data_IF_114387733550
#
_entry.id   IF_114387733550
#
_cell.length_a   1.000
_cell.length_b   1.000
_cell.length_c   1.000
_cell.angle_alpha   90.00
_cell.angle_beta   90.00
_cell.angle_gamma   90.00
#
_symmetry.space_group_name_H-M   'P 1'
#
loop_
_entity.id
_entity.type
_entity.pdbx_description
1 polymer ?
#
# COMPACT_ATOMS: atom_id res chain seq x y z
N UNK A 1 88.18 -63.64 3.72
CA UNK A 1 87.03 -64.37 4.41
C UNK A 1 85.99 -63.75 4.85
N UNK A 2 85.66 -63.46 3.33
CA UNK A 2 84.05 -64.04 2.54
C UNK A 2 82.61 -64.24 3.25
N UNK A 3 81.66 -63.37 3.11
CA UNK A 3 80.15 -63.93 2.73
C UNK A 3 79.26 -62.53 2.53
N UNK A 4 78.34 -62.15 1.26
CA UNK A 4 76.86 -62.28 1.01
C UNK A 4 76.92 -60.60 1.72
N UNK A 5 75.99 -59.38 0.91
CA UNK A 5 75.16 -59.21 -0.56
C UNK A 5 73.65 -59.80 0.40
N UNK A 6 72.76 -58.92 0.48
CA UNK A 6 71.28 -59.07 0.29
C UNK A 6 70.76 -58.72 1.99
N UNK A 7 69.99 -57.30 2.07
CA UNK A 7 68.64 -57.24 2.27
C UNK A 7 68.27 -55.96 1.94
N UNK A 8 67.30 -55.64 1.34
CA UNK A 8 66.51 -54.03 1.24
C UNK A 8 64.84 -54.14 2.09
N UNK A 9 64.87 -52.94 2.49
CA UNK A 9 63.08 -52.93 2.84
C UNK A 9 63.43 -52.62 4.49
N UNK A 10 63.53 -51.92 5.54
CA UNK A 10 62.15 -51.64 6.08
C UNK A 10 62.22 -50.14 6.90
N UNK A 11 61.43 -49.35 6.58
CA UNK A 11 61.46 -47.94 7.46
C UNK A 11 62.32 -46.87 6.55
N UNK A 12 61.68 -45.92 5.56
CA UNK A 12 60.44 -45.69 5.01
C UNK A 12 59.51 -45.27 6.23
N UNK A 13 60.08 -44.44 6.90
CA UNK A 13 58.99 -44.04 8.18
C UNK A 13 60.08 -43.04 9.17
N UNK A 14 60.69 -42.27 9.15
CA UNK A 14 61.35 -40.50 9.73
C UNK A 14 61.52 -39.45 9.43
N UNK A 15 60.78 -39.36 8.26
CA UNK A 15 60.27 -37.72 7.21
C UNK A 15 58.72 -37.37 7.57
N UNK A 16 58.76 -36.23 8.80
CA UNK A 16 57.74 -35.08 8.30
C UNK A 16 56.62 -35.81 8.88
N UNK A 17 56.49 -35.43 10.60
CA UNK A 17 55.13 -35.32 11.14
C UNK A 17 55.29 -33.82 11.33
N UNK A 18 55.10 -32.84 9.95
CA UNK A 18 54.67 -31.40 10.21
C UNK A 18 53.02 -31.98 10.31
N UNK A 19 52.42 -32.06 11.03
CA UNK A 19 50.94 -31.71 10.86
C UNK A 19 50.73 -30.26 10.68
N UNK A 20 50.78 -30.14 9.45
CA UNK A 20 50.03 -28.77 9.50
C UNK A 20 49.12 -28.69 10.58
N UNK A 21 49.45 -27.50 11.56
CA UNK A 21 47.53 -27.28 11.73
C UNK A 21 47.29 -26.30 10.76
N UNK A 22 46.30 -27.14 10.00
CA UNK A 22 45.52 -25.68 9.47
C UNK A 22 44.42 -24.84 10.74
N UNK A 23 44.81 -23.97 10.90
CA UNK A 23 43.66 -23.04 11.44
C UNK A 23 42.63 -23.05 10.54
N UNK A 24 41.20 -23.73 11.14
CA UNK A 24 39.86 -23.96 10.47
C UNK A 24 39.38 -22.92 10.65
N UNK A 25 38.66 -22.04 9.69
CA UNK A 25 38.37 -20.62 9.42
C UNK A 25 36.96 -21.06 10.33
N UNK A 26 36.72 -20.55 11.52
CA UNK A 26 35.38 -20.08 11.96
C UNK A 26 34.25 -19.39 10.94
N UNK A 27 32.81 -19.58 10.71
CA UNK A 27 32.08 -19.30 10.00
C UNK A 27 30.90 -18.76 11.45
N UNK A 28 30.60 -17.60 11.07
CA UNK A 28 29.18 -16.80 12.08
C UNK A 28 28.39 -16.13 11.16
N UNK A 29 27.23 -16.52 11.96
CA UNK A 29 26.09 -16.29 11.27
C UNK A 29 25.37 -15.30 12.40
N UNK A 30 25.56 -13.64 11.94
CA UNK A 30 24.85 -12.99 12.90
C UNK A 30 23.17 -12.99 13.61
N UNK A 31 22.53 -13.48 12.89
CA UNK A 31 20.83 -14.53 12.69
C UNK A 31 21.13 -15.62 13.59
N UNK A 32 20.70 -15.29 14.61
CA UNK A 32 20.48 -16.62 15.63
C UNK A 32 19.49 -17.68 15.33
N UNK A 33 18.89 -17.46 14.62
CA UNK A 33 17.56 -18.26 13.80
C UNK A 33 18.26 -19.25 12.86
N UNK A 34 19.37 -18.39 11.59
CA UNK A 34 19.91 -19.03 10.33
C UNK A 34 21.05 -19.75 10.67
N UNK A 35 22.01 -19.75 11.67
CA UNK A 35 22.96 -20.31 12.83
C UNK A 35 22.48 -21.39 13.10
N UNK A 36 21.16 -21.49 14.25
CA UNK A 36 20.37 -22.99 14.17
C UNK A 36 20.10 -24.10 13.65
N UNK A 37 19.77 -22.70 12.58
CA UNK A 37 18.83 -24.18 11.35
C UNK A 37 19.90 -24.29 10.48
N UNK A 38 21.35 -24.06 10.35
CA UNK A 38 22.55 -24.40 9.46
C UNK A 38 22.91 -25.73 10.42
N UNK A 39 23.35 -25.28 11.70
CA UNK A 39 23.81 -26.49 12.48
C UNK A 39 22.72 -27.80 12.49
N UNK A 40 21.22 -27.67 12.46
CA UNK A 40 20.70 -28.33 12.69
C UNK A 40 20.80 -29.17 11.53
N UNK A 41 21.14 -28.86 10.54
CA UNK A 41 21.06 -29.47 9.17
C UNK A 41 22.65 -30.06 8.31
N UNK A 42 23.87 -29.41 9.40
CA UNK A 42 25.11 -29.95 9.22
C UNK A 42 25.20 -31.11 10.50
N UNK A 43 23.98 -31.78 11.30
CA UNK A 43 24.12 -32.23 12.97
C UNK A 43 25.65 -31.43 13.90
N UNK A 44 25.67 -30.35 13.95
CA UNK A 44 26.63 -30.07 14.54
C UNK A 44 26.18 -29.03 15.99
N UNK A 45 25.41 -29.47 16.24
CA UNK A 45 25.03 -28.87 17.83
C UNK A 45 25.68 -28.03 18.77
N UNK A 46 26.91 -28.26 18.99
CA UNK A 46 27.72 -27.27 20.08
C UNK A 46 28.80 -27.33 19.23
N UNK A 47 29.61 -26.30 19.67
CA UNK A 47 31.12 -25.51 19.39
C UNK A 47 31.14 -25.13 18.11
N UNK A 48 32.21 -24.04 17.48
CA UNK A 48 32.12 -23.78 16.87
C UNK A 48 31.74 -23.96 15.15
N UNK A 49 31.22 -23.34 14.46
CA UNK A 49 31.07 -23.94 12.80
C UNK A 49 32.53 -23.41 12.15
N UNK A 50 32.61 -24.13 11.41
CA UNK A 50 34.23 -24.36 10.63
C UNK A 50 33.71 -24.85 8.89
N UNK A 51 34.04 -23.78 8.15
CA UNK A 51 33.87 -24.23 6.57
C UNK A 51 33.82 -25.22 6.42
N UNK A 52 34.54 -26.19 7.07
CA UNK A 52 34.42 -27.82 6.90
C UNK A 52 33.28 -28.56 7.26
N UNK A 53 32.56 -27.95 7.83
CA UNK A 53 31.10 -28.18 8.02
C UNK A 53 30.24 -28.25 7.67
N UNK A 54 30.49 -27.28 6.61
CA UNK A 54 29.24 -26.53 5.25
C UNK A 54 29.95 -26.71 4.46
N UNK A 55 31.17 -26.98 3.90
CA UNK A 55 31.49 -26.92 2.55
C UNK A 55 30.82 -27.86 1.28
N UNK A 56 30.26 -29.12 1.84
CA UNK A 56 29.85 -30.37 1.13
C UNK A 56 28.10 -30.24 1.37
N UNK A 57 27.73 -29.28 1.61
CA UNK A 57 25.88 -28.90 1.47
C UNK A 57 26.15 -28.73 -0.27
N UNK A 58 25.41 -28.77 -0.87
CA UNK A 58 24.76 -28.69 -2.29
C UNK A 58 23.48 -28.16 -2.38
N UNK A 59 22.52 -28.40 -1.43
CA UNK A 59 21.27 -28.29 -1.69
C UNK A 59 21.00 -28.07 0.40
N UNK A 60 19.72 -26.79 0.74
CA UNK A 60 19.52 -26.46 1.73
C UNK A 60 18.60 -25.97 2.08
N UNK A 61 17.86 -26.85 2.99
CA UNK A 61 16.06 -25.93 3.29
C UNK A 61 16.30 -25.28 4.57
N UNK A 62 15.78 -24.07 4.67
CA UNK A 62 15.80 -22.95 5.59
C UNK A 62 14.11 -22.75 5.54
N UNK A 63 13.02 -23.44 5.39
CA UNK A 63 11.96 -22.73 5.49
C UNK A 63 11.15 -22.51 6.60
N UNK A 64 10.44 -21.65 7.15
CA UNK A 64 9.87 -21.51 8.55
C UNK A 64 11.02 -21.25 9.42
N UNK A 65 11.79 -20.54 9.56
CA UNK A 65 12.50 -20.96 10.34
C UNK A 65 12.71 -19.67 11.43
N UNK A 66 11.97 -18.67 10.92
CA UNK A 66 11.97 -16.87 11.17
C UNK A 66 13.51 -16.48 11.19
N UNK A 67 13.91 -16.48 9.98
CA UNK A 67 15.37 -16.06 9.42
C UNK A 67 14.70 -14.55 8.96
N UNK A 68 15.31 -13.38 9.86
CA UNK A 68 15.37 -12.33 9.46
C UNK A 68 16.31 -11.50 8.29
N UNK A 69 17.75 -12.34 8.72
CA UNK A 69 19.21 -12.30 8.55
C UNK A 69 19.67 -12.71 7.87
N UNK A 70 20.28 -12.51 6.50
CA UNK A 70 21.42 -13.42 5.99
C UNK A 70 22.65 -13.51 5.76
N UNK A 71 23.24 -12.59 6.35
CA UNK A 71 24.69 -12.53 6.65
C UNK A 71 25.48 -13.76 7.40
N UNK A 72 26.04 -13.31 6.54
CA UNK A 72 27.14 -14.90 6.58
C UNK A 72 26.71 -16.31 5.92
N UNK A 73 25.63 -15.96 5.09
CA UNK A 73 25.47 -16.94 4.37
C UNK A 73 25.96 -18.01 3.02
N UNK A 74 26.74 -16.29 2.72
CA UNK A 74 28.08 -16.65 1.54
C UNK A 74 29.15 -17.42 2.12
N UNK A 75 29.57 -17.68 2.99
CA UNK A 75 30.33 -18.74 3.45
C UNK A 75 29.94 -20.14 2.68
N UNK A 76 28.54 -20.49 2.35
CA UNK A 76 28.22 -21.74 1.79
C UNK A 76 28.78 -21.75 0.75
N UNK A 77 29.73 -21.66 0.54
CA UNK A 77 30.39 -21.95 -1.11
C UNK A 77 30.37 -23.07 -1.85
N UNK A 78 29.53 -23.65 -1.40
CA UNK A 78 29.20 -25.07 -2.48
C UNK A 78 28.21 -25.37 -2.43
N UNK A 79 26.68 -24.60 -2.22
CA UNK A 79 25.50 -24.71 -2.34
C UNK A 79 25.09 -24.05 -3.51
N UNK A 80 23.72 -24.78 -4.41
CA UNK A 80 23.15 -24.89 -5.60
C UNK A 80 21.99 -24.57 -5.00
N UNK A 81 21.26 -25.09 -4.31
CA UNK A 81 19.75 -24.88 -4.33
C UNK A 81 19.87 -24.50 -2.53
N UNK A 82 18.99 -23.21 -2.54
CA UNK A 82 18.36 -22.86 -1.00
C UNK A 82 16.47 -22.62 -0.90
N UNK A 83 16.14 -23.25 0.04
CA UNK A 83 14.74 -22.97 0.91
C UNK A 83 14.81 -22.26 1.52
N UNK A 84 14.37 -20.71 1.47
CA UNK A 84 14.27 -19.70 2.29
C UNK A 84 12.72 -19.64 2.61
N UNK A 85 11.93 -20.20 1.77
CA UNK A 85 9.98 -20.18 2.37
C UNK A 85 9.75 -19.83 3.51
N UNK A 86 8.87 -18.94 3.57
CA UNK A 86 8.28 -18.58 5.13
C UNK A 86 9.03 -18.05 6.09
N UNK A 87 10.12 -16.86 5.77
CA UNK A 87 10.71 -16.40 6.68
C UNK A 87 10.62 -14.92 6.39
N UNK A 88 11.31 -13.86 7.24
CA UNK A 88 11.23 -12.75 7.54
C UNK A 88 12.43 -11.61 6.86
N UNK A 89 12.78 -12.52 5.84
CA UNK A 89 13.51 -12.07 5.44
C UNK A 89 13.27 -10.53 4.33
N UNK A 90 14.09 -9.71 4.52
CA UNK A 90 13.99 -8.70 3.84
C UNK A 90 15.05 -7.63 2.89
N UNK A 91 16.32 -8.26 3.09
CA UNK A 91 17.31 -8.03 2.31
C UNK A 91 18.33 -9.16 1.42
N UNK A 92 18.67 -9.46 0.54
CA UNK A 92 18.70 -10.77 -0.53
C UNK A 92 20.72 -10.41 -0.73
N UNK A 93 20.72 -9.31 -0.96
CA UNK A 93 22.19 -9.12 -0.89
C UNK A 93 23.38 -10.08 -0.99
N UNK A 94 23.21 -10.99 0.09
CA UNK A 94 24.02 -11.60 0.48
C UNK A 94 24.04 -12.82 -0.59
N UNK A 95 23.38 -13.18 -0.92
CA UNK A 95 22.92 -14.19 -2.34
C UNK A 95 23.45 -13.91 -3.11
N UNK A 96 23.67 -12.68 -3.59
CA UNK A 96 24.23 -12.38 -4.89
C UNK A 96 25.23 -12.68 -5.59
N UNK A 97 26.04 -13.17 -4.12
CA UNK A 97 27.81 -13.01 -4.03
C UNK A 97 28.03 -14.58 -4.31
N UNK A 98 27.06 -15.52 -4.05
CA UNK A 98 27.11 -16.87 -3.95
C UNK A 98 27.11 -18.06 -5.27
N UNK A 99 28.29 -17.52 -5.82
CA UNK A 99 28.84 -17.87 -7.35
C UNK A 99 28.29 -19.48 -7.75
N UNK A 100 27.91 -20.35 -6.85
CA UNK A 100 27.51 -21.53 -6.94
C UNK A 100 26.36 -21.97 -7.21
N UNK A 101 24.96 -20.85 -6.44
CA UNK A 101 24.06 -20.75 -6.17
C UNK A 101 22.83 -20.82 -7.51
N UNK A 102 22.56 -21.75 -7.78
CA UNK A 102 21.54 -21.50 -9.00
C UNK A 102 20.12 -21.24 -8.92
N UNK A 103 19.50 -21.53 -7.59
CA UNK A 103 18.19 -21.46 -7.44
C UNK A 103 17.72 -21.43 -6.07
N UNK A 104 16.65 -20.42 -5.99
CA UNK A 104 16.16 -19.89 -4.42
C UNK A 104 15.11 -20.12 -4.82
N UNK A 105 14.30 -20.54 -3.39
CA UNK A 105 12.41 -20.43 -3.02
C UNK A 105 12.36 -18.96 -1.91
N UNK A 106 11.65 -18.17 -2.26
CA UNK A 106 11.77 -17.27 -1.53
C UNK A 106 10.83 -16.99 -1.14
N UNK A 107 9.34 -17.74 -1.56
CA UNK A 107 7.64 -17.22 -1.48
C UNK A 107 7.80 -17.21 0.55
N UNK A 108 6.78 -16.29 0.41
CA UNK A 108 6.25 -15.85 1.93
C UNK A 108 7.21 -15.13 2.83
N UNK A 109 8.35 -13.81 1.93
CA UNK A 109 9.45 -13.44 2.64
C UNK A 109 8.71 -11.61 2.34
N UNK A 110 8.74 -10.96 3.26
CA UNK A 110 8.22 -9.53 2.90
C UNK A 110 9.68 -8.52 2.14
N UNK A 111 9.70 -9.47 1.14
CA UNK A 111 11.15 -8.94 -0.28
C UNK A 111 9.92 -8.04 -1.41
N UNK A 112 10.62 -7.08 -1.50
CA UNK A 112 10.18 -6.23 -2.49
C UNK A 112 10.69 -7.02 -4.05
N UNK A 113 9.72 -6.57 -5.02
CA UNK A 113 10.00 -6.69 -6.10
C UNK A 113 11.52 -6.36 -6.90
N UNK A 114 12.10 -5.48 -6.53
CA UNK A 114 13.84 -5.17 -7.21
C UNK A 114 14.35 -5.81 -6.74
N UNK A 115 14.09 -6.70 -5.06
CA UNK A 115 15.37 -7.80 -4.79
C UNK A 115 15.08 -9.27 -5.87
N UNK A 116 14.05 -9.17 -6.06
CA UNK A 116 13.61 -10.22 -7.04
C UNK A 116 14.58 -10.65 -7.84
N UNK A 117 14.56 -9.36 -8.80
CA UNK A 117 15.22 -8.64 -9.99
C UNK A 117 16.46 -8.56 -9.68
N UNK A 118 17.13 -8.66 -8.64
CA UNK A 118 18.57 -8.50 -8.46
C UNK A 118 19.14 -9.81 -8.57
N UNK A 119 18.28 -10.95 -8.13
CA UNK A 119 19.03 -11.81 -7.96
C UNK A 119 19.19 -12.86 -9.22
N UNK A 120 17.47 -12.50 -10.10
CA UNK A 120 17.33 -12.69 -11.37
C UNK A 120 18.43 -11.96 -12.41
N UNK A 121 19.04 -11.20 -12.07
CA UNK A 121 20.49 -10.43 -13.02
C UNK A 121 21.23 -11.21 -12.25
N UNK A 122 21.62 -11.75 -11.70
CA UNK A 122 22.47 -12.52 -10.81
C UNK A 122 22.69 -13.71 -11.47
N UNK A 123 21.69 -14.46 -12.01
CA UNK A 123 21.77 -15.48 -12.67
C UNK A 123 21.16 -16.56 -11.81
N UNK A 124 20.54 -16.03 -11.04
CA UNK A 124 20.13 -17.29 -9.52
C UNK A 124 18.08 -16.91 -10.42
N UNK A 125 17.92 -18.70 -10.30
CA UNK A 125 16.70 -18.96 -10.33
C UNK A 125 16.09 -18.62 -9.52
N UNK A 126 14.48 -17.47 -9.28
CA UNK A 126 14.36 -17.15 -8.40
C UNK A 126 12.89 -17.62 -8.21
N UNK A 127 12.02 -18.56 -7.22
CA UNK A 127 11.17 -18.91 -7.21
C UNK A 127 10.45 -18.61 -6.08
N UNK A 128 9.48 -17.26 -6.06
CA UNK A 128 8.67 -16.45 -5.20
C UNK A 128 7.88 -15.96 -5.42
N UNK A 129 6.62 -16.19 -4.61
CA UNK A 129 5.21 -16.01 -5.07
C UNK A 129 4.98 -14.92 -3.93
N UNK A 130 4.30 -13.71 -4.36
CA UNK A 130 4.27 -12.49 -3.45
C UNK A 130 2.52 -12.56 -3.24
N UNK A 131 2.28 -13.09 -1.53
CA UNK A 131 0.83 -13.61 -1.44
C UNK A 131 0.03 -12.63 -1.89
N UNK A 132 -0.66 -13.20 -2.97
CA UNK A 132 -1.47 -12.53 -3.42
C UNK A 132 -2.73 -12.70 -3.15
N UNK A 133 -3.69 -11.54 -2.18
CA UNK A 133 -4.78 -11.81 -1.40
C UNK A 133 -5.83 -11.17 -2.61
N UNK A 134 -6.57 -11.70 -2.68
CA UNK A 134 -7.68 -11.57 -3.85
C UNK A 134 -7.91 -12.48 -4.79
N UNK A 135 -8.72 -11.63 -5.78
CA UNK A 135 -8.80 -12.79 -7.57
C UNK A 135 -8.09 -12.46 -8.26
N UNK A 136 -7.44 -13.78 -8.91
CA UNK A 136 -6.40 -13.45 -9.85
C UNK A 136 -6.74 -12.06 -11.05
N UNK A 137 -8.56 -11.80 -11.28
CA UNK A 137 -8.23 -10.53 -12.09
C UNK A 137 -8.96 -9.62 -11.45
N UNK A 138 -8.70 -9.39 -9.84
CA UNK A 138 -9.07 -8.55 -9.21
C UNK A 138 -10.89 -8.48 -8.94
N UNK A 139 -11.03 -7.71 -7.87
CA UNK A 139 -12.64 -6.61 -8.25
C UNK A 139 -12.80 -5.89 -9.11
N UNK A 140 -13.24 -5.77 -9.64
CA UNK A 140 -13.77 -4.07 -10.96
C UNK A 140 -14.50 -3.09 -10.11
N UNK A 141 -13.83 -2.07 -9.72
CA UNK A 141 -14.39 -0.90 -9.74
C UNK A 141 -14.52 0.01 -10.99
N UNK A 142 -14.57 1.17 -11.14
CA UNK A 142 -15.29 1.70 -12.48
C UNK A 142 -14.58 2.43 -13.31
N UNK A 143 -14.09 2.08 -14.78
CA UNK A 143 -13.05 2.37 -15.79
C UNK A 143 -14.20 3.13 -16.73
N UNK A 144 -13.53 4.29 -17.03
CA UNK A 144 -14.09 4.97 -18.73
C UNK A 144 -12.34 4.94 -19.28
N UNK A 145 -12.80 5.54 -20.12
CA UNK A 145 -11.60 6.02 -21.48
C UNK A 145 -12.18 6.94 -21.94
N UNK A 146 -11.38 8.01 -22.58
CA UNK A 146 -11.15 9.23 -23.34
C UNK A 146 -10.71 9.58 -24.30
N UNK A 147 -10.24 9.31 -25.69
CA UNK A 147 -9.19 9.89 -26.48
C UNK A 147 -9.64 11.25 -27.22
N UNK A 148 -8.35 11.76 -26.96
CA UNK A 148 -8.54 12.94 -28.39
C UNK A 148 -7.19 12.86 -28.92
N UNK A 149 -6.95 12.57 -30.04
CA UNK A 149 -5.83 12.67 -31.33
C UNK A 149 -4.90 11.04 -30.64
N UNK A 150 -3.66 11.77 -30.35
CA UNK A 150 -3.08 10.49 -29.49
C UNK A 150 -2.94 10.84 -27.84
N UNK A 151 -3.64 11.47 -27.41
CA UNK A 151 -3.67 11.77 -25.67
C UNK A 151 -4.88 10.41 -25.58
N UNK A 152 -4.91 9.85 -24.77
CA UNK A 152 -5.34 8.90 -23.78
C UNK A 152 -5.28 9.30 -22.19
N UNK A 153 -6.97 9.44 -21.61
CA UNK A 153 -7.37 9.79 -20.44
C UNK A 153 -7.92 8.10 -20.11
N UNK A 154 -7.23 7.85 -19.00
CA UNK A 154 -8.30 6.31 -18.20
C UNK A 154 -8.88 7.80 -16.79
N UNK A 155 -10.14 7.39 -17.03
CA UNK A 155 -10.74 7.75 -15.54
C UNK A 155 -11.28 6.65 -14.93
N UNK A 156 -10.48 6.20 -13.71
CA UNK A 156 -10.63 5.06 -12.65
C UNK A 156 -11.21 6.36 -11.34
N UNK A 157 -12.64 5.62 -11.34
CA UNK A 157 -13.73 5.50 -10.19
C UNK A 157 -12.59 5.18 -8.78
N UNK A 158 -12.32 6.23 -7.79
CA UNK A 158 -11.82 5.15 -6.36
C UNK A 158 -12.85 5.01 -5.50
N UNK A 159 -12.33 4.17 -4.36
CA UNK A 159 -13.09 4.04 -2.79
C UNK A 159 -11.93 4.83 -1.99
N UNK A 160 -11.47 5.77 -1.04
CA UNK A 160 -10.66 5.99 -0.42
C UNK A 160 -10.47 5.07 1.03
N UNK A 161 -11.24 3.64 1.45
CA UNK A 161 -11.46 2.70 2.07
C UNK A 161 -11.47 1.76 1.36
N UNK A 162 -10.34 0.62 1.72
CA UNK A 162 -10.09 -0.46 1.36
C UNK A 162 -9.96 -1.81 2.09
N UNK A 163 -9.53 -3.10 1.62
CA UNK A 163 -9.75 -4.13 2.50
C UNK A 163 -9.10 -4.85 1.61
N UNK A 164 -8.02 -5.80 2.12
CA UNK A 164 -6.85 -6.23 1.51
C UNK A 164 -7.19 -7.40 0.35
N UNK A 165 -8.63 -7.76 0.04
CA UNK A 165 -8.81 -8.53 -1.33
C UNK A 165 -9.23 -7.31 -2.28
N UNK A 166 -9.38 -6.57 -1.84
CA UNK A 166 -9.66 -5.20 -2.82
C UNK A 166 -8.49 -5.81 -3.91
N UNK A 167 -6.93 -5.64 -3.74
CA UNK A 167 -6.18 -5.44 -4.60
C UNK A 167 -4.92 -7.00 -4.78
N UNK A 168 -4.65 -7.55 -5.87
CA UNK A 168 -4.59 -6.29 -7.10
C UNK A 168 -6.24 -5.76 -8.03
N UNK A 169 -6.05 -4.55 -8.05
CA UNK A 169 -7.48 -4.42 -8.87
C UNK A 169 -7.41 -5.14 -10.20
N UNK A 170 -8.69 -5.08 -11.24
CA UNK A 170 -8.95 -5.99 -12.50
C UNK A 170 -8.06 -5.47 -13.22
N UNK A 171 -7.69 -6.52 -13.85
CA UNK A 171 -6.22 -6.72 -15.06
C UNK A 171 -6.34 -5.38 -16.07
N UNK A 172 -7.81 -4.81 -16.09
CA UNK A 172 -7.58 -3.92 -17.24
C UNK A 172 -7.39 -2.73 -16.85
N UNK A 173 -7.60 -2.79 -15.25
CA UNK A 173 -7.51 -1.12 -14.22
C UNK A 173 -5.73 -0.89 -14.11
N UNK A 174 -5.84 -2.58 -13.56
CA UNK A 174 -4.00 -2.24 -13.61
C UNK A 174 -3.05 -1.81 -14.89
N UNK A 175 -3.57 -2.39 -16.32
CA UNK A 175 -3.04 -2.10 -17.65
C UNK A 175 -3.00 -0.65 -18.09
N UNK A 176 -4.58 0.04 -17.62
CA UNK A 176 -4.70 1.26 -17.93
C UNK A 176 -3.58 2.31 -17.13
N UNK A 177 -3.03 1.53 -15.67
CA UNK A 177 -2.08 2.28 -15.09
C UNK A 177 -0.99 2.22 -15.68
N UNK A 178 -0.56 1.08 -15.79
CA UNK A 178 0.90 0.64 -16.52
C UNK A 178 0.93 1.29 -17.78
N UNK A 179 -0.06 1.83 -18.91
CA UNK A 179 0.22 2.42 -20.00
C UNK A 179 0.44 3.79 -19.77
N UNK A 180 -0.29 4.02 -18.73
CA UNK A 180 0.15 5.93 -18.71
C UNK A 180 1.47 6.05 -18.04
N UNK A 181 1.38 7.82 -18.43
CA UNK A 181 2.60 8.22 -18.17
C UNK A 181 2.22 9.04 -17.30
N UNK A 182 1.26 9.80 -16.75
CA UNK A 182 1.03 10.40 -15.32
C UNK A 182 0.06 10.31 -14.93
N UNK A 183 0.09 10.24 -13.52
CA UNK A 183 -0.88 9.59 -12.92
C UNK A 183 -1.55 11.15 -12.15
N UNK A 184 -2.88 11.37 -12.00
CA UNK A 184 -3.82 12.65 -12.00
C UNK A 184 -5.13 12.58 -10.85
N UNK A 185 -4.22 12.01 -9.85
CA UNK A 185 -5.14 12.33 -8.10
C UNK A 185 -6.25 13.74 -8.33
N UNK A 186 -6.70 13.73 -7.34
CA UNK A 186 -7.74 14.46 -6.89
C UNK A 186 -6.83 15.50 -6.34
N UNK A 187 -6.14 14.89 -5.37
CA UNK A 187 -4.79 16.25 -4.51
C UNK A 187 -3.53 15.21 -4.63
N UNK A 188 -2.56 15.32 -4.69
CA UNK A 188 -1.73 14.99 -4.27
C UNK A 188 -0.80 15.08 -2.68
N UNK A 189 -0.94 13.97 -2.15
CA UNK A 189 -0.55 14.13 -0.36
C UNK A 189 0.92 13.66 -0.48
N UNK A 190 1.88 13.43 -1.58
CA UNK A 190 2.87 13.47 -1.26
C UNK A 190 3.84 14.45 -1.29
N UNK A 191 3.15 15.57 -2.25
CA UNK A 191 3.81 16.77 -2.34
C UNK A 191 3.38 17.77 -1.71
N UNK A 192 2.42 17.34 -0.58
CA UNK A 192 2.41 18.54 0.34
C UNK A 192 2.74 18.59 1.79
N UNK A 193 3.35 20.08 1.85
CA UNK A 193 4.28 19.68 2.97
C UNK A 193 3.19 19.70 4.13
N UNK A 194 3.46 18.65 5.18
CA UNK A 194 2.90 18.65 6.34
C UNK A 194 2.57 20.10 7.12
N UNK A 195 3.23 21.27 7.63
CA UNK A 195 2.97 22.10 7.93
C UNK A 195 1.82 22.90 7.46
N UNK A 196 1.94 22.81 6.00
CA UNK A 196 0.92 23.31 5.34
C UNK A 196 -0.48 23.01 5.17
N UNK A 197 -0.24 21.77 5.23
CA UNK A 197 -1.85 21.10 5.80
C UNK A 197 -2.33 21.18 7.28
N UNK A 198 -1.07 21.10 8.13
CA UNK A 198 -1.51 21.75 9.89
C UNK A 198 -1.49 22.87 10.16
N UNK A 199 -1.49 23.73 9.18
CA UNK A 199 -1.76 25.42 9.27
C UNK A 199 -3.27 25.17 8.57
N UNK A 200 -3.42 24.71 7.15
CA UNK A 200 -4.92 24.49 6.73
C UNK A 200 -5.88 24.47 7.67
N UNK A 201 -5.44 23.27 8.28
CA UNK A 201 -6.46 22.20 8.89
C UNK A 201 -6.65 23.35 10.54
N UNK A 202 -5.64 23.88 11.26
CA UNK A 202 -5.86 24.86 12.41
C UNK A 202 -6.90 26.16 12.00
N UNK A 203 -6.70 26.42 10.29
CA UNK A 203 -7.35 27.80 10.26
C UNK A 203 -8.28 27.84 9.74
N UNK A 204 -9.09 26.59 9.14
CA UNK A 204 -10.55 26.15 8.33
C UNK A 204 -11.21 25.18 9.88
N UNK A 205 -10.65 24.68 10.79
CA UNK A 205 -10.86 23.65 11.37
C UNK A 205 -11.30 23.82 12.75
N UNK A 206 -10.85 25.27 13.01
CA UNK A 206 -10.51 25.88 14.69
C UNK A 206 -11.89 27.02 14.77
N UNK A 207 -11.91 27.46 15.97
CA UNK A 207 -12.63 28.33 16.56
C UNK A 207 -11.41 29.69 16.47
N UNK A 208 -11.92 30.73 15.52
CA UNK A 208 -11.06 31.86 16.03
C UNK A 208 -11.45 32.99 16.63
N UNK A 209 -12.85 32.66 17.38
CA UNK A 209 -13.01 33.59 18.88
C UNK A 209 -13.05 32.92 19.48
N UNK A 210 -13.78 33.39 20.75
CA UNK A 210 -13.41 33.14 22.15
C UNK A 210 -15.07 31.69 22.05
N UNK A 211 -15.69 31.36 21.39
CA UNK A 211 -16.20 29.96 21.50
C UNK A 211 -15.54 28.79 21.41
N UNK A 212 -16.26 27.54 21.63
CA UNK A 212 -15.69 26.39 21.91
C UNK A 212 -16.63 25.31 21.02
N UNK A 213 -16.96 23.96 20.88
CA UNK A 213 -17.58 23.24 20.43
C UNK A 213 -18.69 22.92 21.29
N UNK A 214 -18.56 22.80 22.46
CA UNK A 214 -19.52 22.83 23.98
C UNK A 214 -20.42 24.75 23.30
N UNK A 215 -20.17 25.41 22.83
CA UNK A 215 -21.01 26.69 22.81
C UNK A 215 -22.10 26.37 21.50
N UNK A 216 -21.74 25.72 20.60
CA UNK A 216 -22.58 25.39 19.08
C UNK A 216 -23.20 24.07 18.93
N UNK A 217 -22.85 22.92 20.35
CA UNK A 217 -23.37 21.42 20.43
C UNK A 217 -24.91 21.86 21.14
N UNK A 218 -25.86 21.11 20.52
CA UNK A 218 -26.62 20.55 21.66
C UNK A 218 -26.49 19.86 22.65
N UNK A 219 -26.63 19.69 24.16
CA UNK A 219 -26.00 19.25 25.44
C UNK A 219 -26.16 18.19 25.38
N UNK A 220 -27.52 17.15 24.59
CA UNK A 220 -27.00 15.69 24.12
C UNK A 220 -25.79 15.39 23.41
N UNK A 221 -25.88 15.80 22.20
CA UNK A 221 -25.00 15.65 21.21
C UNK A 221 -23.21 16.54 21.72
N UNK A 222 -23.62 16.96 22.66
CA UNK A 222 -21.59 17.00 23.17
C UNK A 222 -21.58 16.05 24.27
N UNK A 223 -22.19 15.36 25.01
CA UNK A 223 -22.27 14.31 25.86
C UNK A 223 -21.52 13.28 25.14
N UNK A 224 -22.16 13.17 24.26
CA UNK A 224 -22.02 11.56 23.11
C UNK A 224 -20.38 11.61 22.54
N UNK A 225 -20.15 13.14 21.98
CA UNK A 225 -18.62 13.42 21.48
C UNK A 225 -17.59 13.54 22.97
N UNK A 226 -17.86 13.59 23.73
CA UNK A 226 -17.07 13.44 25.22
C UNK A 226 -17.22 11.99 25.27
N UNK A 227 -17.91 11.01 25.34
CA UNK A 227 -17.83 9.89 25.70
C UNK A 227 -17.10 8.96 24.48
N UNK A 228 -17.41 9.49 23.55
CA UNK A 228 -16.82 9.01 21.60
C UNK A 228 -14.81 9.06 22.04
N UNK A 229 -14.81 9.95 22.52
CA UNK A 229 -13.30 10.69 22.38
C UNK A 229 -12.78 10.40 24.17
N UNK A 230 -13.11 10.55 25.28
CA UNK A 230 -13.04 10.11 25.96
C UNK A 230 -12.74 8.72 26.56
N UNK A 231 -13.61 7.56 26.14
CA UNK A 231 -13.50 6.25 26.02
C UNK A 231 -11.95 5.56 24.97
N UNK A 232 -11.92 6.36 24.21
CA UNK A 232 -10.65 6.37 23.05
C UNK A 232 -9.36 6.86 23.65
N UNK A 233 -9.38 7.75 24.93
CA UNK A 233 -7.95 8.19 25.61
C UNK A 233 -8.03 9.59 25.03
N UNK A 234 -9.11 10.08 24.08
CA UNK A 234 -8.62 11.56 23.46
C UNK A 234 -9.00 12.70 24.63
N UNK A 235 -8.25 13.67 24.66
CA UNK A 235 -8.77 14.82 25.67
C UNK A 235 -9.66 15.88 24.96
N UNK A 236 -11.04 16.04 26.07
CA UNK A 236 -11.74 17.22 25.86
C UNK A 236 -11.12 18.70 25.45
N UNK A 237 -10.19 19.25 25.96
CA UNK A 237 -9.65 19.94 25.61
C UNK A 237 -8.92 20.47 24.64
N UNK A 238 -8.27 19.76 23.63
CA UNK A 238 -8.09 19.32 22.50
C UNK A 238 -9.31 19.54 21.50
N UNK A 239 -10.23 18.87 21.66
CA UNK A 239 -11.67 18.51 20.76
C UNK A 239 -12.44 19.65 20.72
N UNK A 240 -12.39 20.29 21.84
CA UNK A 240 -13.35 21.67 22.35
C UNK A 240 -12.53 22.65 21.35
N UNK A 241 -11.18 22.77 20.74
CA UNK A 241 -11.31 23.87 19.93
C UNK A 241 -11.20 23.65 18.33
N UNK A 242 -12.15 22.50 17.71
CA UNK A 242 -12.10 21.88 16.65
C UNK A 242 -13.60 22.51 16.26
N UNK A 243 -13.55 22.80 15.32
CA UNK A 243 -15.36 23.22 14.54
C UNK A 243 -16.07 21.52 14.45
N UNK A 244 -17.70 21.68 13.69
CA UNK A 244 -18.24 20.25 14.41
C UNK A 244 -18.26 19.13 13.12
N UNK A 245 -17.74 19.87 11.54
CA UNK A 245 -17.00 19.52 10.71
C UNK A 245 -15.79 18.67 10.87
N UNK A 246 -14.65 18.75 11.38
CA UNK A 246 -13.65 18.12 11.96
C UNK A 246 -13.50 17.61 12.79
N UNK A 247 -14.34 17.71 14.07
CA UNK A 247 -14.63 16.26 14.95
C UNK A 247 -15.49 15.36 14.34
N UNK A 248 -16.34 15.44 12.88
CA UNK A 248 -17.48 14.53 12.50
C UNK A 248 -15.75 13.50 11.29
N UNK A 249 -15.43 14.40 10.80
CA UNK A 249 -14.14 13.55 10.02
C UNK A 249 -13.50 12.93 11.06
N UNK A 250 -12.56 13.35 12.26
CA UNK A 250 -11.93 12.77 13.60
C UNK A 250 -12.65 11.06 13.75
N UNK A 251 -14.07 11.16 13.94
CA UNK A 251 -14.99 10.33 14.07
C UNK A 251 -15.01 9.48 13.30
N UNK A 252 -15.41 9.61 12.52
CA UNK A 252 -15.00 8.87 11.03
C UNK A 252 -13.39 7.67 10.52
N UNK A 253 -12.49 8.63 10.95
CA UNK A 253 -11.46 8.18 11.00
C UNK A 253 -10.87 7.21 12.06
N UNK A 254 -11.03 7.65 13.13
CA UNK A 254 -11.09 6.20 14.35
C UNK A 254 -12.01 5.28 14.32
N UNK A 255 -13.35 5.43 13.96
CA UNK A 255 -14.20 4.09 13.20
C UNK A 255 -13.44 3.03 12.62
N UNK A 256 -13.03 3.82 11.34
CA UNK A 256 -12.31 3.19 10.19
C UNK A 256 -11.04 2.61 10.87
N UNK A 257 -10.18 3.19 11.36
CA UNK A 257 -9.27 3.12 12.37
C UNK A 257 -9.00 1.45 13.38
N UNK A 258 -10.26 1.62 13.97
CA UNK A 258 -10.70 0.61 14.98
C UNK A 258 -11.46 -0.88 14.39
N UNK A 259 -11.94 -0.42 13.31
CA UNK A 259 -12.29 -1.47 12.26
C UNK A 259 -11.24 -2.55 11.83
N UNK A 260 -10.16 -1.73 11.16
CA UNK A 260 -9.17 -2.18 10.59
C UNK A 260 -8.99 -2.09 9.47
N UNK A 261 -9.92 -1.58 8.46
CA UNK A 261 -9.63 -1.11 7.25
C UNK A 261 -8.56 -0.59 6.92
N UNK A 262 -8.18 -0.46 5.58
CA UNK A 262 -6.86 -0.55 4.74
C UNK A 262 -7.05 0.96 4.12
N UNK A 263 -5.61 1.52 3.47
CA UNK A 263 -5.80 2.68 2.64
C UNK A 263 -6.70 1.96 1.16
N UNK A 264 -7.38 3.31 0.66
CA UNK A 264 -8.54 3.07 -0.38
C UNK A 264 -7.88 2.05 -1.65
N UNK A 265 -8.32 2.82 -2.89
CA UNK A 265 -7.77 2.44 -4.32
C UNK A 265 -7.24 4.09 -4.89
N UNK A 266 -7.48 4.54 -4.73
CA UNK A 266 -6.80 6.25 -4.52
C UNK A 266 -5.65 5.87 -4.11
N UNK A 267 -5.26 5.96 -2.90
CA UNK A 267 -3.60 5.77 -2.72
C UNK A 267 -3.46 4.61 -2.51
N UNK A 268 -3.60 3.40 -3.40
CA UNK A 268 -3.27 2.12 -3.87
C UNK A 268 -2.50 2.78 -4.97
N UNK A 269 -3.04 3.51 -5.79
CA UNK A 269 -2.25 4.10 -7.24
C UNK A 269 -1.57 4.96 -6.88
N UNK A 270 -1.80 5.91 -6.39
CA UNK A 270 -0.71 6.94 -5.42
C UNK A 270 0.56 6.33 -5.05
N UNK A 271 0.93 5.27 -4.19
CA UNK A 271 1.63 4.77 -4.09
C UNK A 271 2.49 4.23 -5.08
N UNK A 272 1.58 3.57 -5.85
CA UNK A 272 2.20 3.24 -7.00
C UNK A 272 3.00 3.93 -7.66
N UNK A 273 2.18 4.96 -7.95
CA UNK A 273 3.19 6.07 -8.97
C UNK A 273 4.03 6.63 -8.46
N UNK A 274 4.31 6.97 -6.82
CA UNK A 274 5.33 7.39 -6.06
C UNK A 274 6.54 5.71 -6.14
N UNK A 275 6.21 5.05 -6.59
CA UNK A 275 7.08 3.87 -6.51
C UNK A 275 7.42 3.37 -7.69
N UNK A 276 7.47 3.59 -8.57
CA UNK A 276 7.37 4.01 -10.30
C UNK A 276 8.26 5.05 -11.15
N UNK A 277 7.84 6.08 -9.74
CA UNK A 277 8.42 7.40 -10.61
C UNK A 277 7.86 8.35 -11.50
N UNK A 278 6.38 7.93 -11.56
CA UNK A 278 5.53 8.57 -12.30
C UNK A 278 5.32 10.03 -12.12
N UNK A 279 5.07 10.52 -13.34
CA UNK A 279 4.72 12.05 -12.96
C UNK A 279 3.47 12.22 -12.22
N UNK A 280 3.57 13.26 -10.87
CA UNK A 280 2.15 13.30 -10.60
C UNK A 280 1.55 14.30 -10.82
N UNK A 281 0.42 14.90 -11.01
CA UNK A 281 -0.43 16.20 -11.45
C UNK A 281 -1.75 16.11 -10.48
N UNK A 282 -2.31 17.07 -9.71
CA UNK A 282 -3.37 17.11 -8.64
C UNK A 282 -3.84 18.36 -9.47
N UNK A 283 -5.81 17.47 -9.70
CA UNK A 283 -6.58 18.23 -9.94
C UNK A 283 -7.24 19.45 -9.19
N UNK A 284 -6.94 19.44 -7.86
CA UNK A 284 -7.40 20.02 -6.96
C UNK A 284 -6.39 20.44 -5.83
N UNK A 285 -6.68 21.21 -4.84
CA UNK A 285 -5.85 21.60 -4.07
C UNK A 285 -6.64 21.54 -2.58
N UNK A 286 -5.40 20.96 -1.87
CA UNK A 286 -5.66 20.87 0.08
C UNK A 286 -7.15 21.47 0.49
N UNK A 287 -7.01 23.27 0.25
CA UNK A 287 -7.72 23.92 0.36
C UNK A 287 -9.03 23.63 -0.22
N UNK A 288 -9.23 23.34 -1.80
CA UNK A 288 -10.41 23.35 -2.29
C UNK A 288 -11.52 22.10 -1.13
N UNK A 289 -10.55 20.67 -1.17
CA UNK A 289 -11.40 19.89 -0.35
C UNK A 289 -11.76 20.18 0.75
N UNK A 290 -10.93 20.73 1.61
CA UNK A 290 -11.09 20.76 3.06
C UNK A 290 -12.34 22.42 3.11
N UNK A 291 -12.10 23.58 2.25
CA UNK A 291 -12.93 24.04 2.33
C UNK A 291 -14.50 24.21 1.91
N UNK A 292 -15.04 22.65 1.31
CA UNK A 292 -15.95 22.22 0.71
C UNK A 292 -16.90 22.17 2.31
N UNK A 293 -16.24 21.59 3.72
CA UNK A 293 -16.67 21.52 4.58
C UNK A 293 -16.67 22.48 5.62
N UNK A 294 -15.82 23.46 5.69
CA UNK A 294 -15.32 24.67 6.32
C UNK A 294 -16.50 25.32 6.07
N UNK A 295 -17.15 25.96 4.99
CA UNK A 295 -17.75 26.76 4.19
C UNK A 295 -19.13 26.37 4.75
N UNK A 296 -19.38 25.43 4.94
CA UNK A 296 -21.29 24.64 5.12
C UNK A 296 -21.71 25.86 6.42
N UNK A 297 -22.61 25.72 6.67
CA UNK A 297 -23.50 26.41 7.50
C UNK A 297 -22.87 25.88 9.01
N UNK A 298 -22.84 26.48 10.13
CA UNK A 298 -22.49 25.70 11.69
C UNK A 298 -23.46 24.86 11.54
N UNK A 299 -25.51 24.96 11.82
CA UNK A 299 -25.85 24.15 11.79
C UNK A 299 -25.77 22.76 10.96
N UNK A 300 -25.58 23.16 9.65
CA UNK A 300 -25.43 21.78 9.16
C UNK A 300 -23.73 21.07 9.48
N UNK A 301 -23.09 21.81 9.62
CA UNK A 301 -21.76 21.16 10.07
C UNK A 301 -21.93 20.31 11.72
N UNK A 302 -22.80 20.73 12.46
CA UNK A 302 -23.70 20.09 13.86
C UNK A 302 -24.02 18.84 13.55
N UNK A 303 -25.10 18.86 12.36
CA UNK A 303 -26.12 18.00 11.87
C UNK A 303 -25.32 16.75 11.24
N UNK A 304 -23.92 17.43 10.56
CA UNK A 304 -23.15 15.95 10.23
C UNK A 304 -22.19 15.58 11.07
N UNK A 305 -22.01 16.16 11.73
CA UNK A 305 -21.14 15.24 13.55
C UNK A 305 -22.44 15.03 14.25
N UNK A 306 -23.86 14.96 14.41
CA UNK A 306 -24.93 13.51 15.01
C UNK A 306 -24.75 12.88 14.22
N UNK A 307 -24.50 12.73 12.97
CA UNK A 307 -24.99 12.10 12.03
C UNK A 307 -24.05 10.80 11.76
N UNK A 308 -22.75 11.28 12.63
CA UNK A 308 -21.29 10.51 12.32
C UNK A 308 -20.95 9.39 13.43
N UNK A 309 -22.08 9.96 14.89
CA UNK A 309 -21.71 9.36 16.15
C UNK A 309 -22.67 8.40 15.81
N UNK A 310 -22.78 7.41 15.02
CA UNK A 310 -23.33 6.03 15.00
C UNK A 310 -22.79 4.79 15.50
N UNK A 311 -23.52 3.85 15.90
CA UNK A 311 -22.89 2.33 16.39
C UNK A 311 -21.86 2.05 15.51
N UNK A 312 -20.81 1.32 15.69
CA UNK A 312 -19.78 0.59 15.18
C UNK A 312 -20.41 -0.71 14.55
N UNK A 313 -21.13 -1.31 15.06
CA UNK A 313 -21.44 -2.47 14.21
C UNK A 313 -22.41 -1.88 13.05
N UNK A 314 -23.05 -1.01 12.90
CA UNK A 314 -23.84 -0.26 12.02
C UNK A 314 -23.20 0.65 10.98
N UNK A 315 -21.78 1.12 11.49
CA UNK A 315 -20.86 1.66 10.40
C UNK A 315 -20.06 0.26 9.74
N UNK A 316 -19.84 -0.48 10.71
CA UNK A 316 -18.95 -1.56 9.76
C UNK A 316 -19.44 -2.29 8.72
N UNK A 317 -21.29 -2.65 9.04
CA UNK A 317 -21.82 -2.78 7.98
C UNK A 317 -22.02 -2.18 6.58
N UNK A 318 -22.76 -0.90 7.32
CA UNK A 318 -22.57 -0.17 5.85
C UNK A 318 -21.30 0.41 5.25
N UNK A 319 -20.32 0.61 5.72
CA UNK A 319 -18.74 0.27 4.93
C UNK A 319 -18.65 -1.36 4.13
N UNK A 320 -18.96 -2.38 5.02
CA UNK A 320 -18.72 -3.22 4.26
C UNK A 320 -19.77 -3.50 2.87
N UNK A 321 -20.70 -2.91 2.75
CA UNK A 321 -21.60 -2.93 1.84
C UNK A 321 -21.76 -2.23 0.91
N UNK A 322 -20.96 -0.66 0.48
CA UNK A 322 -20.70 -0.38 -0.38
C UNK A 322 -19.10 -0.63 -0.64
N UNK A 323 -18.09 -0.94 0.08
CA UNK A 323 -17.44 -1.93 -0.77
C UNK A 323 -17.58 -3.26 -1.23
N UNK A 324 -18.66 -3.88 -1.12
CA UNK A 324 -18.97 -5.04 -1.80
C UNK A 324 -20.05 -4.73 -3.20
N UNK A 325 -20.41 -3.13 -3.14
CA UNK A 325 -20.89 -2.65 -4.27
C UNK A 325 -19.99 -1.78 -5.11
N UNK A 326 -18.75 -1.81 -4.62
CA UNK A 326 -17.88 -0.99 -5.37
C UNK A 326 -17.34 -2.14 -6.14
N UNK A 327 -16.30 -3.16 -5.48
CA UNK A 327 -16.25 -4.41 -6.05
C UNK A 327 -16.93 -4.72 -7.32
N UNK A 328 -18.37 -5.04 -7.25
CA UNK A 328 -19.46 -5.10 -8.31
C UNK A 328 -19.47 -3.99 -9.42
N UNK A 329 -18.98 -3.00 -9.58
CA UNK A 329 -18.83 -2.52 -10.77
C UNK A 329 -19.94 -1.82 -11.41
N UNK A 330 -21.48 -1.97 -10.03
CA UNK A 330 -22.93 -1.45 -10.13
C UNK A 330 -22.94 0.24 -9.95
N UNK A 331 -22.52 0.39 -11.26
CA UNK A 331 -23.68 1.76 -10.56
C UNK A 331 -24.85 2.11 -9.96
N UNK A 332 -25.63 1.36 -10.79
CA UNK A 332 -27.17 1.72 -10.30
C UNK A 332 -27.35 1.42 -8.68
N UNK A 333 -26.69 0.19 -7.92
CA UNK A 333 -26.60 -0.30 -6.98
C UNK A 333 -25.70 0.67 -5.71
N UNK A 334 -24.90 1.37 -6.81
CA UNK A 334 -24.04 2.29 -5.63
C UNK A 334 -24.61 3.64 -5.31
N UNK A 335 -25.50 4.06 -6.50
CA UNK A 335 -26.65 5.06 -6.13
C UNK A 335 -27.62 4.53 -5.54
N UNK A 336 -28.12 3.37 -5.61
CA UNK A 336 -29.69 3.03 -4.94
C UNK A 336 -29.21 3.13 -3.38
N UNK A 337 -27.74 2.61 -3.01
CA UNK A 337 -27.47 2.68 -1.55
C UNK A 337 -26.73 4.17 -0.91
N UNK A 338 -26.37 4.94 -1.77
CA UNK A 338 -26.30 6.12 -1.33
C UNK A 338 -27.03 7.24 -0.91
N UNK A 339 -28.30 6.83 -2.05
CA UNK A 339 -29.20 8.22 -2.25
C UNK A 339 -30.45 7.15 -1.70
N UNK A 340 -30.98 7.51 -1.30
CA UNK A 340 -32.57 6.97 -0.53
C UNK A 340 -33.62 7.84 -2.10
N UNK A 341 -34.14 6.96 -3.48
CA UNK A 341 -34.77 7.20 -4.35
C UNK A 341 -35.70 8.16 -4.32
N UNK A 342 -36.73 8.59 -3.25
CA UNK A 342 -37.69 9.18 -3.06
C UNK A 342 -37.57 10.02 -1.89
N UNK A 343 -36.56 9.85 -0.86
CA UNK A 343 -36.46 10.85 -0.02
C UNK A 343 -36.30 12.49 -0.89
N UNK A 344 -36.50 13.45 -0.20
CA UNK A 344 -36.13 15.02 -0.93
C UNK A 344 -35.32 15.04 0.17
N UNK A 345 -34.04 15.98 -0.59
CA UNK A 345 -33.21 16.40 0.16
C UNK A 345 -33.60 18.16 0.98
N UNK A 346 -32.66 18.64 1.74
CA UNK A 346 -33.24 19.01 2.39
C UNK A 346 -32.14 20.43 1.63
N UNK A 347 -32.50 21.97 1.72
CA UNK A 347 -31.75 23.10 1.13
C UNK A 347 -30.44 22.69 1.30
N UNK A 348 -30.49 22.56 2.37
CA UNK A 348 -28.56 22.47 3.48
C UNK A 348 -28.25 21.18 2.54
N UNK A 349 -28.55 20.00 2.61
CA UNK A 349 -28.12 18.70 1.33
C UNK A 349 -27.74 18.75 0.06
N UNK A 350 -28.89 19.56 -0.48
CA UNK A 350 -28.91 19.99 -1.99
C UNK A 350 -27.50 20.97 -1.80
N UNK A 351 -27.43 22.53 -1.21
CA UNK A 351 -26.25 22.67 -1.31
C UNK A 351 -24.70 22.50 -0.77
N UNK A 352 -25.01 21.46 0.17
CA UNK A 352 -23.45 20.25 0.72
C UNK A 352 -23.10 19.39 -0.97
N UNK A 353 -24.57 18.90 -1.17
CA UNK A 353 -24.11 17.60 -2.57
C UNK A 353 -23.42 18.64 -4.02
N UNK A 354 -23.84 19.89 -3.93
CA UNK A 354 -23.63 21.04 -4.82
C UNK A 354 -22.31 21.23 -5.03
N UNK A 355 -21.63 21.60 -3.81
CA UNK A 355 -20.20 21.90 -3.15
C UNK A 355 -19.42 20.25 -3.50
N UNK A 356 -19.75 19.59 -2.75
CA UNK A 356 -19.11 18.15 -2.91
C UNK A 356 -19.05 17.71 -4.25
N UNK A 357 -19.68 17.76 -5.07
CA UNK A 357 -19.62 16.79 -6.64
C UNK A 357 -19.93 18.07 -7.56
N UNK A 358 -20.93 18.88 -8.04
CA UNK A 358 -21.36 19.44 -9.07
C UNK A 358 -20.50 20.24 -9.48
N UNK A 359 -20.14 21.11 -8.54
CA UNK A 359 -18.93 22.70 -8.39
C UNK A 359 -17.42 21.96 -9.13
N UNK A 360 -17.24 20.45 -8.44
CA UNK A 360 -15.84 19.98 -8.37
C UNK A 360 -15.39 19.17 -9.48
N UNK A 361 -17.06 18.70 -10.60
CA UNK A 361 -16.87 17.54 -11.39
C UNK A 361 -16.82 18.68 -12.73
N UNK A 362 -17.97 19.75 -12.68
CA UNK A 362 -16.82 21.26 -13.42
C UNK A 362 -15.49 21.68 -13.80
N UNK A 363 -14.90 21.72 -12.45
CA UNK A 363 -13.71 22.05 -12.67
C UNK A 363 -12.27 21.11 -12.65
N UNK A 364 -12.81 19.79 -12.59
CA UNK A 364 -12.12 18.72 -12.68
C UNK A 364 -12.41 18.29 -14.67
N UNK A 365 -13.55 18.18 -14.94
CA UNK A 365 -13.68 18.02 -16.24
C UNK A 365 -12.98 19.23 -16.89
N UNK A 366 -12.59 20.74 -16.53
CA UNK A 366 -12.40 21.72 -17.21
C UNK A 366 -10.50 21.01 -17.49
N UNK A 367 -9.99 20.86 -16.01
CA UNK A 367 -8.93 20.64 -16.04
C UNK A 367 -8.39 19.40 -16.85
N UNK A 368 -9.31 18.34 -16.75
CA UNK A 368 -9.14 16.88 -18.00
C UNK A 368 -9.43 17.22 -19.40
N UNK A 369 -9.81 18.47 -19.73
CA UNK A 369 -9.92 19.04 -21.38
C UNK A 369 -8.84 19.53 -21.25
N UNK A 370 -8.52 20.48 -20.48
CA UNK A 370 -6.86 21.35 -20.68
C UNK A 370 -5.82 19.59 -21.30
N UNK A 371 -5.72 18.57 -20.54
CA UNK A 371 -5.05 17.92 -20.61
C UNK A 371 -5.38 16.77 -22.17
N UNK A 372 -6.38 16.64 -22.31
CA UNK A 372 -7.06 16.56 -23.85
C UNK A 372 -6.82 17.26 -25.02
N UNK A 373 -6.69 18.73 -24.64
CA UNK A 373 -6.56 19.29 -25.59
C UNK A 373 -4.97 19.75 -25.48
N UNK A 374 -3.98 19.52 -24.26
CA UNK A 374 -2.55 19.77 -24.53
C UNK A 374 -1.50 19.18 -26.01
N UNK A 375 -2.09 18.44 -26.72
CA UNK A 375 -1.63 18.13 -27.82
C UNK A 375 -0.06 17.19 -27.40
N UNK A 376 0.56 16.84 -26.02
CA UNK A 376 1.43 16.33 -25.46
C UNK A 376 1.57 15.12 -25.78
N UNK A 377 0.41 14.04 -26.41
CA UNK A 377 0.54 12.48 -27.08
C UNK A 377 1.35 11.99 -25.82
N UNK A 378 0.56 12.12 -24.32
CA UNK A 378 0.72 11.53 -23.28
C UNK A 378 -0.64 10.94 -22.95
N UNK A 379 -0.26 9.50 -21.93
CA UNK A 379 -1.53 9.11 -21.37
C UNK A 379 -1.53 9.17 -19.80
N UNK A 380 -2.90 9.80 -19.71
CA UNK A 380 -2.84 10.21 -18.08
C UNK A 380 -4.04 9.02 -17.20
N UNK A 381 -3.62 8.83 -16.22
CA UNK A 381 -4.39 7.86 -15.06
C UNK A 381 -4.91 8.70 -14.38
N UNK A 382 -6.18 9.10 -14.18
CA UNK A 382 -6.75 10.05 -13.60
C UNK A 382 -7.64 8.89 -12.20
N UNK A 383 -7.27 9.47 -11.27
CA UNK A 383 -8.44 8.75 -10.46
C UNK A 383 -8.95 9.55 -9.01
N UNK A 384 -9.82 9.54 -9.01
CA UNK A 384 -11.25 10.29 -8.79
C UNK A 384 -12.42 9.46 -7.97
N UNK A 385 -12.59 10.07 -6.97
CA UNK A 385 -13.95 9.35 -5.77
C UNK A 385 -14.99 9.13 -6.72
N UNK A 386 -15.27 7.93 -6.98
CA UNK A 386 -16.35 6.86 -7.32
C UNK A 386 -17.73 8.07 -8.18
N UNK A 387 -18.35 8.74 -6.86
CA UNK A 387 -19.27 9.44 -7.44
C UNK A 387 -18.62 10.69 -8.56
N UNK A 388 -17.83 11.22 -8.66
CA UNK A 388 -17.27 12.07 -9.61
C UNK A 388 -17.60 11.57 -11.25
N UNK A 389 -17.61 10.63 -11.11
CA UNK A 389 -17.64 9.41 -12.33
C UNK A 389 -19.37 8.95 -12.74
N UNK A 390 -19.99 8.94 -11.77
CA UNK A 390 -21.24 8.53 -11.20
C UNK A 390 -22.27 8.89 -11.27
N UNK A 391 -22.25 10.38 -10.15
CA UNK A 391 -23.29 11.19 -9.77
C UNK A 391 -23.66 12.53 -10.73
N UNK A 392 -24.59 12.37 -11.46
CA UNK A 392 -24.99 13.59 -12.44
C UNK A 392 -24.94 14.87 -11.26
N UNK A 393 -24.63 16.13 -12.00
CA UNK A 393 -23.43 16.05 -13.16
C UNK A 393 -22.17 15.62 -13.42
N UNK A 394 -21.75 14.12 -13.84
CA UNK A 394 -20.64 13.71 -13.02
C UNK A 394 -19.47 14.37 -14.17
N UNK A 395 -18.60 14.09 -14.61
CA UNK A 395 -17.06 14.50 -15.10
C UNK A 395 -17.97 13.73 -16.37
N UNK A 396 -18.32 12.47 -16.83
CA UNK A 396 -18.24 11.98 -17.73
C UNK A 396 -19.42 12.58 -18.42
N UNK A 397 -20.83 12.99 -18.07
CA UNK A 397 -21.19 13.45 -18.28
C UNK A 397 -21.09 15.04 -19.49
N UNK A 398 -20.08 15.67 -18.90
CA UNK A 398 -19.79 16.99 -18.67
C UNK A 398 -18.59 16.82 -20.05
N UNK A 399 -17.74 15.88 -20.16
CA UNK A 399 -17.03 16.22 -21.24
C UNK A 399 -17.84 15.17 -22.25
N UNK A 400 -19.03 14.11 -22.47
CA UNK A 400 -20.06 14.28 -23.53
C UNK A 400 -20.55 15.43 -24.13
N UNK A 401 -20.99 16.25 -23.06
CA UNK A 401 -21.66 17.59 -23.99
C UNK A 401 -20.59 18.55 -24.24
N UNK A 402 -19.38 18.43 -23.99
CA UNK A 402 -18.41 19.19 -24.47
C UNK A 402 -17.70 18.30 -26.38
N UNK A 403 -18.49 17.23 -26.62
CA UNK A 403 -18.16 16.75 -28.15
C UNK A 403 -17.24 15.57 -27.52
N UNK A 404 -16.43 14.84 -26.31
CA UNK A 404 -15.76 13.64 -26.29
C UNK A 404 -16.51 12.80 -26.61
N UNK A 405 -15.75 11.74 -27.04
CA UNK A 405 -16.85 9.74 -27.32
C UNK A 405 -16.00 9.43 -25.74
N UNK A 406 -16.62 8.88 -24.70
CA UNK A 406 -16.23 8.34 -23.34
C UNK A 406 -16.78 6.95 -23.69
N UNK A 407 -15.48 6.15 -23.56
CA UNK A 407 -15.69 4.12 -23.63
C UNK A 407 -15.58 3.50 -22.23
N UNK A 408 -17.00 3.22 -21.61
CA UNK A 408 -16.83 2.16 -20.58
C UNK A 408 -15.87 1.25 -20.67
N UNK A 409 -15.42 0.84 -20.19
CA UNK A 409 -13.86 -0.25 -20.17
C UNK A 409 -13.84 -0.98 -19.07
N UNK A 410 -14.53 -0.92 -18.43
CA UNK A 410 -15.05 -2.10 -17.02
C UNK A 410 -15.82 -1.68 -16.18
#
# INVERSE_FOLDING_TARGET
MYVKILQPILFLLTSLMLVACQSETEVDFPDQQLEEAIRAEVDQTDGELYLSDVRDLETLNLSGKAIEDLDGIEALESIEEINLTDNEITDVEPLTTMLELVAVELTGNPLEEAAITELEESGIEVAFEKEQVGLPDGPGGFLWKVENGDTTIYLQGTVHLGVPDLFPMHEKIEQAYVESDVVVPEIDLFNVEMAEMNKLQMELGTYQDETNLEDHLPEETYQEVETFFMDRGFPMGVIDTYKPWLVSNMVSQLMVQELGFTEGVDMYFLSKAQADDKEIIALETPRDQLGIFADLSMDYQVQMLEESLIDINTYEQDLQQLIDIYKSGNVDDLLDVLFETDAAMSVEEEAYMEALNDNRNYGMAEEITKFLESGEDQTYFVIVGSLHLTLEPHVISILEEEGYEVEHIH
#
